data_IF_317641760446
#
_entry.id   IF_317641760446
#
_cell.length_a   1.000
_cell.length_b   1.000
_cell.length_c   1.000
_cell.angle_alpha   90.00
_cell.angle_beta   90.00
_cell.angle_gamma   90.00
#
_symmetry.space_group_name_H-M   'P 1'
#
loop_
_entity.id
_entity.type
_entity.pdbx_description
1 polymer ?
#
# COMPACT_ATOMS: atom_id res chain seq x y z
N UNK A 1 9.50 16.20 -1.70
CA UNK A 1 8.24 16.91 -2.37
C UNK A 1 8.13 15.49 -3.48
N UNK A 2 7.48 14.45 -3.11
CA UNK A 2 7.78 12.84 -4.03
C UNK A 2 6.64 12.98 -4.65
N UNK A 3 6.39 13.59 -6.03
CA UNK A 3 5.52 13.40 -6.52
C UNK A 3 5.65 12.35 -7.36
N UNK A 4 4.88 11.09 -6.80
CA UNK A 4 4.47 9.63 -7.19
C UNK A 4 3.49 10.11 -8.27
N UNK A 5 3.20 10.99 -9.15
CA UNK A 5 2.02 11.40 -9.90
C UNK A 5 3.37 11.90 -11.69
N UNK A 6 3.96 11.01 -11.60
CA UNK A 6 4.88 10.63 -12.87
C UNK A 6 3.67 9.37 -13.09
N UNK A 7 3.05 10.08 -14.07
CA UNK A 7 1.83 9.07 -14.76
C UNK A 7 2.96 8.02 -15.49
N UNK A 8 2.93 6.78 -15.44
CA UNK A 8 3.46 5.87 -15.93
C UNK A 8 4.87 5.00 -15.87
N UNK A 9 5.29 4.84 -14.52
CA UNK A 9 6.51 4.27 -14.14
C UNK A 9 6.59 3.12 -14.86
N UNK A 10 5.46 2.15 -14.73
CA UNK A 10 5.45 0.99 -15.38
C UNK A 10 5.57 1.41 -16.62
N UNK A 11 5.10 2.08 -17.84
CA UNK A 11 5.31 1.96 -19.38
C UNK A 11 7.20 2.46 -19.35
N UNK A 12 7.39 3.28 -18.64
CA UNK A 12 8.79 3.80 -18.66
C UNK A 12 9.87 2.65 -18.24
N UNK A 13 9.25 1.60 -17.25
CA UNK A 13 10.43 0.84 -17.17
C UNK A 13 10.39 -0.11 -18.34
N UNK A 14 8.99 -0.89 -18.62
CA UNK A 14 8.93 -1.96 -19.42
C UNK A 14 9.49 -1.18 -21.29
N UNK A 15 9.77 0.23 -21.29
CA UNK A 15 10.51 0.61 -22.50
C UNK A 15 11.85 0.78 -22.44
N UNK A 16 12.43 1.26 -20.85
CA UNK A 16 13.86 0.78 -21.15
C UNK A 16 14.15 -1.01 -20.83
N UNK A 17 13.73 -1.90 -20.75
CA UNK A 17 13.83 -3.04 -20.66
C UNK A 17 13.75 -3.70 -22.56
N UNK A 18 12.69 -2.82 -23.14
CA UNK A 18 12.29 -3.07 -24.58
C UNK A 18 13.79 -2.58 -24.85
N UNK A 19 14.65 -1.04 -25.06
CA UNK A 19 15.50 -0.67 -25.45
C UNK A 19 16.74 -1.80 -25.17
N UNK A 20 16.94 -2.32 -24.27
CA UNK A 20 18.07 -3.09 -23.79
C UNK A 20 18.00 -4.48 -24.57
N UNK A 21 16.65 -4.97 -24.65
CA UNK A 21 16.77 -6.27 -25.28
C UNK A 21 17.11 -5.48 -27.21
N UNK A 22 16.81 -4.61 -27.70
CA UNK A 22 16.82 -4.17 -28.72
C UNK A 22 18.87 -3.82 -29.18
N UNK A 23 19.26 -2.95 -28.08
CA UNK A 23 20.69 -2.64 -28.16
C UNK A 23 21.70 -3.86 -27.81
N UNK A 24 21.23 -4.58 -27.46
CA UNK A 24 22.28 -5.54 -26.53
C UNK A 24 22.01 -6.74 -27.34
N UNK A 25 20.71 -7.45 -28.07
CA UNK A 25 19.88 -8.68 -28.62
C UNK A 25 19.50 -9.42 -27.25
N UNK A 26 20.12 -8.83 -26.27
CA UNK A 26 19.46 -10.01 -25.14
C UNK A 26 17.99 -10.51 -24.98
N UNK A 27 17.87 -11.83 -24.34
CA UNK A 27 16.71 -12.45 -24.26
C UNK A 27 16.33 -12.22 -22.98
N UNK A 28 16.08 -10.77 -22.14
CA UNK A 28 15.60 -10.32 -20.85
C UNK A 28 13.96 -11.20 -20.76
N UNK A 29 13.81 -12.24 -20.23
CA UNK A 29 12.70 -12.69 -19.15
C UNK A 29 12.72 -11.76 -18.20
N UNK A 30 10.96 -12.42 -17.94
CA UNK A 30 10.17 -11.33 -16.53
C UNK A 30 11.29 -11.79 -15.50
N UNK A 31 11.69 -13.33 -15.19
CA UNK A 31 12.83 -13.54 -14.21
C UNK A 31 14.31 -12.78 -14.09
N UNK A 32 14.26 -11.63 -15.07
CA UNK A 32 15.81 -11.44 -14.93
C UNK A 32 15.47 -9.75 -13.35
N UNK A 33 14.48 -9.24 -14.16
CA UNK A 33 14.16 -8.01 -13.16
C UNK A 33 13.34 -8.33 -12.19
N UNK A 34 12.50 -9.16 -11.99
CA UNK A 34 11.77 -9.84 -11.15
C UNK A 34 10.59 -7.83 -10.60
N UNK A 35 10.13 -7.37 -11.31
CA UNK A 35 9.50 -6.57 -10.91
C UNK A 35 8.28 -6.49 -10.88
N UNK A 36 7.46 -6.31 -10.10
CA UNK A 36 5.50 -6.80 -9.82
C UNK A 36 5.37 -5.05 -9.62
N UNK A 37 4.07 -4.22 -10.04
CA UNK A 37 3.48 -3.53 -9.95
C UNK A 37 2.37 -3.82 -9.30
N UNK A 38 1.63 -2.29 -8.35
CA UNK A 38 0.71 -2.13 -7.92
C UNK A 38 -0.62 -2.03 -9.37
N UNK A 39 -1.53 -2.23 -8.65
CA UNK A 39 -2.86 -2.35 -9.21
C UNK A 39 -2.45 -0.43 -10.39
N UNK A 40 -2.89 -0.53 -11.84
CA UNK A 40 -2.73 0.51 -12.76
C UNK A 40 -3.98 1.30 -11.96
N UNK A 41 -3.07 2.69 -11.39
CA UNK A 41 -3.41 3.90 -11.30
C UNK A 41 -3.51 3.61 -9.57
N UNK A 42 -3.21 2.89 -9.17
CA UNK A 42 -3.19 3.17 -7.39
C UNK A 42 -1.57 3.51 -6.65
N UNK A 43 -1.35 4.12 -5.92
CA UNK A 43 -0.42 4.30 -5.15
C UNK A 43 -0.34 3.69 -4.12
N UNK A 44 0.12 3.26 -2.56
CA UNK A 44 0.22 2.31 -2.11
C UNK A 44 -1.15 2.84 -1.08
N UNK A 45 -1.78 3.61 -0.91
CA UNK A 45 -2.79 4.30 -0.10
C UNK A 45 -3.85 3.77 -0.99
N UNK A 46 -3.91 4.17 -2.06
CA UNK A 46 -4.95 3.56 -3.12
C UNK A 46 -5.26 2.24 -3.23
N UNK A 47 -3.59 1.25 -2.83
CA UNK A 47 -4.41 0.15 -3.19
C UNK A 47 -4.75 -1.03 -1.50
N UNK A 48 -4.26 -0.18 -0.91
CA UNK A 48 -4.99 -0.23 0.35
C UNK A 48 -6.60 -0.69 0.54
N UNK A 49 -7.13 0.17 -0.06
CA UNK A 49 -8.56 0.81 -0.31
C UNK A 49 -9.07 0.37 -1.21
N UNK A 50 -8.41 0.09 -2.07
CA UNK A 50 -9.47 -0.33 -3.53
C UNK A 50 -9.03 -1.70 -4.22
N UNK A 51 -7.81 -2.17 -3.76
CA UNK A 51 -8.02 -3.63 -3.82
C UNK A 51 -7.90 -4.65 -2.75
N UNK A 52 -7.49 -3.95 -1.52
CA UNK A 52 -7.46 -5.02 -0.18
C UNK A 52 -8.41 -5.25 0.67
N UNK A 53 -9.74 -3.74 0.26
CA UNK A 53 -10.70 -3.67 0.95
C UNK A 53 -10.44 -3.20 2.31
N UNK A 54 -9.37 -2.65 3.02
CA UNK A 54 -8.82 -2.43 4.36
C UNK A 54 -9.59 -1.71 4.89
N UNK A 55 -10.93 -0.58 4.30
CA UNK A 55 -11.40 0.66 5.02
C UNK A 55 -11.50 0.80 6.49
N UNK A 56 -11.40 -0.42 7.27
CA UNK A 56 -12.23 -0.20 8.35
C UNK A 56 -10.39 -0.59 9.38
N UNK A 57 -9.82 -1.04 9.04
CA UNK A 57 -8.25 -1.14 9.64
C UNK A 57 -7.59 0.53 9.53
N UNK A 58 -8.38 1.06 8.12
CA UNK A 58 -7.19 2.16 8.22
C UNK A 58 -8.07 3.53 8.54
N UNK A 59 -9.69 3.47 8.98
CA UNK A 59 -10.24 4.19 10.15
C UNK A 59 -9.58 3.54 11.34
N UNK A 60 -9.35 2.67 11.62
CA UNK A 60 -8.69 2.69 12.72
C UNK A 60 -7.19 3.44 13.22
N UNK A 61 -6.50 2.90 12.02
CA UNK A 61 -5.32 3.67 12.32
C UNK A 61 -5.11 4.98 12.58
N UNK A 62 -6.15 5.38 11.64
CA UNK A 62 -6.36 7.31 11.64
C UNK A 62 -7.04 7.91 12.97
N UNK A 63 -7.85 6.74 13.40
CA UNK A 63 -8.17 7.18 14.45
C UNK A 63 -7.37 7.20 15.84
N UNK A 64 -6.83 5.68 15.68
CA UNK A 64 -5.43 5.74 16.60
C UNK A 64 -4.51 6.92 16.67
N UNK A 65 -3.99 7.49 15.35
CA UNK A 65 -3.29 8.69 14.83
C UNK A 65 -3.86 10.04 15.72
N UNK A 66 -4.75 10.28 15.48
CA UNK A 66 -6.04 11.78 15.71
C UNK A 66 -5.85 11.88 17.03
N UNK A 67 -6.12 10.83 17.72
CA UNK A 67 -6.79 10.23 19.46
C UNK A 67 -4.82 10.12 20.01
N UNK A 68 -3.78 9.99 19.27
CA UNK A 68 -2.78 9.30 19.84
C UNK A 68 -2.71 8.47 21.39
N UNK A 69 -3.66 7.90 20.53
CA UNK A 69 -4.25 6.30 21.74
C UNK A 69 -5.10 6.84 23.06
N UNK A 70 -5.55 7.97 23.24
CA UNK A 70 -6.09 8.61 24.78
C UNK A 70 -7.23 7.49 24.40
N UNK A 71 -7.40 7.22 25.69
CA UNK A 71 -8.70 6.05 26.50
C UNK A 71 -9.94 7.20 26.83
N UNK A 72 -9.93 8.38 26.87
CA UNK A 72 -11.26 9.72 26.51
C UNK A 72 -12.16 8.70 25.36
N UNK A 73 -13.81 7.84 25.92
CA UNK A 73 -14.16 7.29 25.16
C UNK A 73 -15.40 8.41 24.01
N UNK A 74 -15.75 9.39 24.82
CA UNK A 74 -16.47 10.54 24.12
C UNK A 74 -15.30 11.14 23.00
N UNK A 75 -13.83 11.45 23.10
CA UNK A 75 -13.48 11.89 22.38
C UNK A 75 -13.15 10.75 21.13
N UNK A 76 -12.58 9.52 21.84
CA UNK A 76 -12.54 8.39 20.40
C UNK A 76 -13.91 8.20 19.43
N UNK A 77 -14.75 8.32 20.29
CA UNK A 77 -16.34 7.74 19.36
C UNK A 77 -16.49 8.95 18.27
N UNK A 78 -16.28 10.19 19.02
CA UNK A 78 -16.35 11.28 17.92
C UNK A 78 -15.64 11.70 16.86
N UNK A 79 -14.13 10.89 16.79
CA UNK A 79 -13.21 11.00 15.93
C UNK A 79 -13.16 9.87 15.24
N UNK A 80 -13.89 8.64 15.75
CA UNK A 80 -14.44 7.36 14.80
C UNK A 80 -15.79 7.78 13.93
N UNK A 81 -17.17 8.60 14.46
CA UNK A 81 -17.81 9.09 13.73
C UNK A 81 -17.55 9.84 12.76
N UNK A 82 -16.56 10.95 12.56
CA UNK A 82 -16.24 12.23 11.77
C UNK A 82 -15.26 10.89 10.53
N UNK A 83 -14.32 10.23 11.05
CA UNK A 83 -13.37 9.59 9.70
C UNK A 83 -14.59 8.30 8.99
N UNK A 84 -15.72 7.84 10.37
CA UNK A 84 -15.99 6.67 9.40
C UNK A 84 -16.78 7.65 7.95
N UNK A 85 -17.86 8.66 8.35
CA UNK A 85 -18.41 9.68 7.60
C UNK A 85 -17.42 10.22 6.55
N UNK A 86 -16.25 9.84 6.05
CA UNK A 86 -15.39 10.07 4.89
C UNK A 86 -15.55 8.96 3.88
N UNK A 87 -15.97 9.58 2.50
CA UNK A 87 -15.55 8.26 1.45
C UNK A 87 -14.55 8.10 1.49
N UNK A 88 -14.60 7.35 0.14
CA UNK A 88 -12.75 7.00 0.32
C UNK A 88 -11.72 7.99 -0.55
N UNK A 89 -12.37 8.76 -1.31
CA UNK A 89 -11.53 9.84 -1.84
C UNK A 89 -11.14 10.68 -0.79
N UNK A 90 -11.63 11.28 -0.08
CA UNK A 90 -11.48 11.47 1.14
C UNK A 90 -10.33 10.77 1.95
N UNK A 91 -10.97 9.74 2.51
CA UNK A 91 -10.21 8.77 2.93
C UNK A 91 -8.68 8.58 2.59
N UNK A 92 -8.61 8.50 0.91
CA UNK A 92 -6.87 8.57 0.71
C UNK A 92 -6.22 9.55 0.72
N UNK A 93 -7.03 11.03 0.56
CA UNK A 93 -6.31 12.36 0.57
C UNK A 93 -5.53 12.17 2.14
N UNK A 94 -6.73 12.06 3.06
CA UNK A 94 -6.22 11.85 4.43
C UNK A 94 -5.07 11.39 4.30
N UNK A 95 -5.17 9.77 3.87
CA UNK A 95 -3.84 9.07 4.21
C UNK A 95 -2.90 9.45 3.54
N UNK A 96 -2.76 10.17 2.66
CA UNK A 96 -1.38 10.52 2.06
C UNK A 96 -1.20 11.95 2.22
N UNK A 97 -2.16 12.72 3.05
CA UNK A 97 -1.58 13.90 3.73
C UNK A 97 -0.83 13.57 5.18
N UNK A 98 -1.06 12.27 5.45
CA UNK A 98 -0.39 11.37 7.16
C UNK A 98 0.38 10.44 6.60
N UNK A 99 1.00 9.75 5.53
CA UNK A 99 2.03 8.47 5.63
C UNK A 99 2.39 8.47 6.15
N UNK A 100 3.13 8.96 6.72
CA UNK A 100 4.72 8.12 7.97
C UNK A 100 3.73 8.03 9.68
N UNK A 101 2.77 8.85 9.85
CA UNK A 101 2.21 9.12 11.06
C UNK A 101 0.75 8.11 11.38
N UNK A 102 0.16 7.62 9.89
CA UNK A 102 -0.68 6.73 10.24
C UNK A 102 -0.22 5.20 9.63
N UNK A 103 0.80 4.97 8.77
CA UNK A 103 1.54 3.75 8.47
C UNK A 103 2.00 3.13 9.64
N UNK A 104 2.49 3.68 10.55
CA UNK A 104 3.12 3.36 12.05
C UNK A 104 1.53 2.73 12.44
N UNK A 105 0.49 2.99 12.92
CA UNK A 105 -0.86 2.55 13.52
C UNK A 105 -1.29 1.25 12.92
N UNK A 106 -0.97 1.88 11.40
CA UNK A 106 -1.73 0.95 10.35
C UNK A 106 -0.99 -0.97 10.83
N UNK A 107 0.44 -0.86 10.54
CA UNK A 107 1.44 -1.67 10.97
C UNK A 107 0.43 -2.97 12.15
N UNK A 108 0.27 -1.96 13.26
CA UNK A 108 -0.24 -2.30 14.52
C UNK A 108 -1.79 -3.09 14.32
N UNK A 109 -2.28 -2.45 13.85
CA UNK A 109 -3.62 -2.55 13.51
C UNK A 109 -3.92 -4.36 12.62
N UNK A 110 -2.79 -4.08 11.61
CA UNK A 110 -2.87 -5.02 10.87
C UNK A 110 -2.24 -6.13 11.61
N UNK A 111 -1.26 -6.10 12.33
CA UNK A 111 -0.75 -7.22 13.25
C UNK A 111 -1.75 -8.08 14.44
N UNK A 112 -2.61 -6.66 14.99
CA UNK A 112 -3.43 -7.59 15.81
C UNK A 112 -5.12 -8.07 15.04
N UNK A 113 -5.12 -7.89 13.47
CA UNK A 113 -6.08 -8.64 12.65
C UNK A 113 -7.54 -8.61 13.06
N UNK A 114 -8.34 -7.23 13.54
CA UNK A 114 -9.25 -7.31 14.19
C UNK A 114 -10.49 -7.78 13.83
N UNK A 115 -10.40 -7.75 12.27
CA UNK A 115 -11.53 -7.93 11.47
C UNK A 115 -11.06 -9.78 10.79
N UNK A 116 -10.03 -10.30 11.91
CA UNK A 116 -9.88 -11.96 11.48
C UNK A 116 -9.70 -12.13 10.16
N UNK A 117 -9.14 -11.44 8.91
CA UNK A 117 -8.68 -11.38 8.03
C UNK A 117 -7.63 -12.75 7.38
N UNK A 118 -7.80 -13.53 6.46
CA UNK A 118 -6.51 -14.22 6.14
C UNK A 118 -5.46 -13.54 5.68
N UNK A 119 -4.10 -13.60 6.49
CA UNK A 119 -2.85 -12.84 6.63
C UNK A 119 -2.61 -12.23 5.06
N UNK A 120 -3.00 -13.14 4.21
CA UNK A 120 -2.64 -12.78 2.52
C UNK A 120 -3.26 -11.70 2.09
N UNK A 121 -4.66 -11.17 2.27
CA UNK A 121 -5.53 -10.63 2.42
C UNK A 121 -5.39 -8.90 2.78
N UNK A 122 -4.29 -9.15 3.92
CA UNK A 122 -3.75 -7.65 4.46
C UNK A 122 -2.61 -7.20 3.77
N UNK A 123 -2.13 -7.70 2.25
CA UNK A 123 -1.04 -7.62 2.02
C UNK A 123 -1.11 -7.16 -0.03
N UNK A 124 -0.44 -6.32 -0.43
CA UNK A 124 -0.68 -6.41 -2.05
C UNK A 124 -0.03 -7.42 -2.87
N UNK A 125 -0.72 -7.46 -3.46
CA UNK A 125 0.40 -8.85 -4.45
C UNK A 125 1.61 -8.59 -5.15
N UNK A 126 1.77 -7.77 -5.03
CA UNK A 126 2.79 -7.10 -5.90
C UNK A 126 3.71 -7.57 -4.46
N UNK A 127 3.91 -6.96 -3.05
CA UNK A 127 4.87 -7.00 -2.37
C UNK A 127 4.70 -8.68 -1.88
N UNK A 128 4.03 -9.66 -2.31
CA UNK A 128 4.33 -11.12 -1.63
C UNK A 128 4.81 -11.91 -3.01
N UNK A 129 4.70 -11.26 -4.40
CA UNK A 129 5.54 -11.64 -5.67
C UNK A 129 7.43 -10.94 -5.25
N UNK A 130 7.16 -9.75 -4.89
CA UNK A 130 8.45 -9.26 -4.66
C UNK A 130 9.42 -9.82 -3.50
N UNK A 131 8.53 -10.36 -2.48
CA UNK A 131 9.05 -10.84 -1.35
C UNK A 131 9.38 -12.16 -1.29
N UNK A 132 8.53 -12.78 -2.66
CA UNK A 132 8.79 -14.38 -2.63
C UNK A 132 10.08 -14.71 -4.05
N UNK A 133 10.73 -13.65 -4.71
CA UNK A 133 11.78 -13.55 -5.61
C UNK A 133 12.85 -13.16 -4.58
N UNK A 134 13.08 -11.99 -3.28
CA UNK A 134 14.15 -11.93 -2.57
C UNK A 134 14.22 -13.19 -1.58
N UNK A 135 13.43 -14.30 -1.17
CA UNK A 135 13.56 -15.71 -0.89
C UNK A 135 14.34 -16.62 -1.43
N UNK A 136 13.97 -16.33 -3.20
CA UNK A 136 14.34 -17.39 -3.85
C UNK A 136 16.35 -17.10 -4.02
N UNK A 137 16.16 -15.78 -4.28
CA UNK A 137 17.78 -14.96 -3.95
C UNK A 137 18.77 -15.56 -2.96
N UNK A 138 17.99 -15.05 -1.74
CA UNK A 138 18.67 -15.45 -0.26
C UNK A 138 19.11 -17.19 0.01
N UNK A 139 17.87 -17.81 -0.88
CA UNK A 139 18.91 -19.20 -0.86
C UNK A 139 19.40 -19.55 -1.82
N UNK A 140 20.19 -18.91 -2.56
CA UNK A 140 21.24 -19.06 -3.28
C UNK A 140 22.77 -18.86 -2.54
#
# INVERSE_FOLDING_TARGET
SDNDRDGDIKTNVEAHIENIKQDTGLELGDDVFSISFLNLGNDIEAELINSLALREEIIESLVLKETKGTSNSHYLAAKTTKIEALDDESLLEKMRASKASYAGFLADVITRNPQNRVKGDLVPEAFKEAFKKIEEWVKL
#
